data_IF_153109551074
#
_entry.id   IF_153109551074
#
_cell.length_a   1.000
_cell.length_b   1.000
_cell.length_c   1.000
_cell.angle_alpha   90.00
_cell.angle_beta   90.00
_cell.angle_gamma   90.00
#
_symmetry.space_group_name_H-M   'P 1'
#
loop_
_entity.id
_entity.type
_entity.pdbx_description
1 polymer ?
#
# COMPACT_ATOMS: atom_id res chain seq x y z
N UNK A 1 25.44 -9.61 -9.84
CA UNK A 1 24.78 -9.76 -8.59
C UNK A 1 23.33 -10.47 -8.49
N UNK A 2 22.87 -11.67 -8.18
CA UNK A 2 21.46 -11.67 -8.15
C UNK A 2 21.45 -12.25 -6.90
N UNK A 3 21.05 -10.41 -6.10
CA UNK A 3 20.83 -10.88 -4.93
C UNK A 3 19.38 -11.84 -4.33
N UNK A 4 19.48 -12.47 -3.59
CA UNK A 4 18.32 -13.65 -3.20
C UNK A 4 17.29 -13.07 -2.97
N UNK A 5 16.38 -12.94 -3.85
CA UNK A 5 15.28 -12.94 -3.21
C UNK A 5 14.65 -13.46 -2.44
N UNK A 6 14.51 -13.20 -1.36
CA UNK A 6 14.25 -14.06 -0.06
C UNK A 6 12.56 -15.20 -0.32
N UNK A 7 12.80 -15.80 -1.25
CA UNK A 7 11.40 -16.18 -1.80
C UNK A 7 10.88 -16.27 -0.43
N UNK A 8 9.61 -14.97 -0.86
CA UNK A 8 8.20 -15.28 0.37
C UNK A 8 7.75 -16.45 0.26
N UNK A 9 7.76 -17.67 0.98
CA UNK A 9 7.20 -18.61 1.05
C UNK A 9 6.07 -18.68 2.11
N UNK A 10 4.94 -17.73 2.17
CA UNK A 10 4.01 -17.43 2.13
C UNK A 10 3.19 -18.25 0.89
N UNK A 11 3.17 -19.87 1.04
CA UNK A 11 2.23 -20.18 -0.30
C UNK A 11 0.66 -19.64 0.83
N UNK A 12 0.14 -18.57 -0.45
CA UNK A 12 -0.88 -17.74 -0.42
C UNK A 12 -1.43 -18.75 -1.25
N UNK A 13 -2.97 -19.40 -0.23
CA UNK A 13 -3.53 -20.29 -1.03
C UNK A 13 -4.82 -19.54 -1.11
N UNK A 14 -5.25 -18.98 -2.59
CA UNK A 14 -6.04 -18.15 -2.94
C UNK A 14 -6.67 -18.69 -4.01
N UNK A 15 -7.61 -18.54 -4.11
CA UNK A 15 -8.66 -19.37 -5.23
C UNK A 15 -8.92 -18.49 -6.19
N UNK A 16 -9.18 -18.86 -7.93
CA UNK A 16 -9.10 -18.35 -9.02
C UNK A 16 -9.94 -17.15 -8.98
N UNK A 17 -11.43 -17.36 -7.89
CA UNK A 17 -12.05 -16.34 -8.12
C UNK A 17 -11.77 -15.20 -7.05
N UNK A 18 -10.68 -15.46 -5.85
CA UNK A 18 -10.44 -14.20 -5.31
C UNK A 18 -9.53 -13.34 -5.63
N UNK A 19 -8.49 -14.04 -6.58
CA UNK A 19 -7.73 -13.57 -7.26
C UNK A 19 -8.78 -12.57 -8.52
N UNK A 20 -9.33 -12.94 -8.97
CA UNK A 20 -10.35 -11.97 -10.19
C UNK A 20 -10.66 -11.22 -9.47
N UNK A 21 -11.52 -10.87 -8.00
CA UNK A 21 -12.05 -10.38 -7.46
C UNK A 21 -10.99 -9.19 -6.70
N UNK A 22 -9.92 -9.47 -6.04
CA UNK A 22 -8.82 -8.35 -5.65
C UNK A 22 -8.29 -7.91 -7.02
N UNK A 23 -8.01 -8.30 -8.23
CA UNK A 23 -7.90 -7.23 -9.13
C UNK A 23 -8.77 -6.34 -10.28
N UNK A 24 -10.32 -6.90 -9.64
CA UNK A 24 -11.43 -5.75 -10.11
C UNK A 24 -11.30 -4.52 -8.82
N UNK A 25 -10.77 -5.53 -7.91
CA UNK A 25 -10.59 -4.01 -6.31
C UNK A 25 -9.86 -3.38 -6.97
N UNK A 26 -8.87 -3.48 -7.19
CA UNK A 26 -7.54 -2.59 -7.09
C UNK A 26 -7.66 -1.44 -8.32
N UNK A 27 -8.58 -2.08 -9.71
CA UNK A 27 -8.94 -1.26 -10.45
C UNK A 27 -9.68 -0.37 -10.50
N UNK A 28 -10.89 -0.68 -9.22
CA UNK A 28 -11.53 0.30 -9.29
C UNK A 28 -11.11 1.40 -8.75
N UNK A 29 -9.95 1.44 -7.45
CA UNK A 29 -9.57 1.91 -7.10
C UNK A 29 -8.60 2.60 -7.43
N UNK A 30 -7.70 2.29 -8.39
CA UNK A 30 -7.21 3.06 -9.71
C UNK A 30 -8.08 4.18 -10.22
N UNK A 31 -9.16 3.89 -10.64
CA UNK A 31 -9.92 4.55 -11.14
C UNK A 31 -10.85 6.02 -10.60
N UNK A 32 -10.80 5.40 -9.29
CA UNK A 32 -11.60 6.17 -8.21
C UNK A 32 -10.42 7.47 -7.69
N UNK A 33 -9.77 6.40 -7.18
CA UNK A 33 -8.34 7.44 -6.67
C UNK A 33 -7.53 8.66 -7.66
N UNK A 34 -7.92 8.13 -9.03
CA UNK A 34 -7.21 9.15 -10.13
C UNK A 34 -8.10 10.11 -10.41
N UNK A 35 -9.87 9.92 -10.87
CA UNK A 35 -10.81 10.70 -10.81
C UNK A 35 -11.02 11.48 -9.79
N UNK A 36 -10.80 11.58 -8.06
CA UNK A 36 -11.04 12.44 -7.54
C UNK A 36 -9.65 13.36 -7.33
N UNK A 37 -8.29 12.82 -7.84
CA UNK A 37 -7.49 13.65 -7.72
C UNK A 37 -7.28 14.56 -9.06
N UNK A 38 -8.06 14.50 -10.03
CA UNK A 38 -8.50 14.77 -10.93
C UNK A 38 -9.32 16.22 -11.00
N UNK A 39 -10.88 15.53 -10.14
CA UNK A 39 -11.65 16.59 -9.91
C UNK A 39 -11.22 17.79 -8.74
N UNK A 40 -10.39 17.15 -8.00
CA UNK A 40 -9.46 18.87 -7.00
C UNK A 40 -8.93 19.25 -7.60
N UNK A 41 -7.40 18.87 -8.87
CA UNK A 41 -7.15 19.67 -9.44
C UNK A 41 -7.78 20.70 -10.21
N UNK A 42 -9.00 20.35 -10.75
CA UNK A 42 -10.09 20.80 -11.47
C UNK A 42 -9.95 22.12 -10.42
N UNK A 43 -10.54 22.28 -9.49
CA UNK A 43 -11.96 23.05 -8.55
C UNK A 43 -10.23 23.91 -7.69
N UNK A 44 -9.11 24.15 -8.28
CA UNK A 44 -8.05 24.75 -7.65
C UNK A 44 -8.91 26.60 -7.97
N UNK A 45 -9.19 26.91 -7.92
CA UNK A 45 -9.56 28.17 -8.45
C UNK A 45 -9.67 29.48 -7.06
N UNK A 46 -9.68 28.78 -6.00
CA UNK A 46 -10.52 28.95 -4.65
C UNK A 46 -9.20 29.09 -3.68
N UNK A 47 -8.04 30.05 -3.38
CA UNK A 47 -6.42 29.92 -2.53
C UNK A 47 -7.18 29.23 -1.26
N UNK A 48 -8.34 29.68 -0.63
CA UNK A 48 -8.42 29.09 0.85
C UNK A 48 -8.75 27.57 1.11
N UNK A 49 -8.92 26.85 0.00
CA UNK A 49 -9.54 25.93 0.47
C UNK A 49 -8.00 24.81 -0.27
N UNK A 50 -6.67 25.50 -0.63
CA UNK A 50 -5.93 24.82 -1.72
C UNK A 50 -5.10 23.64 -0.87
N UNK A 51 -4.72 23.65 0.79
CA UNK A 51 -4.22 22.77 1.03
C UNK A 51 -5.04 21.38 1.21
N UNK A 52 -6.55 21.57 1.53
CA UNK A 52 -7.53 20.69 2.17
C UNK A 52 -7.72 20.17 0.75
N UNK A 53 -7.54 20.44 -0.41
CA UNK A 53 -7.97 19.93 -1.70
C UNK A 53 -6.51 19.01 -1.77
N UNK A 54 -5.39 19.67 -1.85
CA UNK A 54 -4.23 19.02 -1.80
C UNK A 54 -3.64 17.93 -1.18
N UNK A 55 -4.51 17.82 0.09
CA UNK A 55 -4.74 16.31 1.13
C UNK A 55 -5.43 15.56 0.89
N UNK A 56 -6.67 15.88 0.23
CA UNK A 56 -7.54 14.95 -0.17
C UNK A 56 -7.10 14.05 -1.18
N UNK A 57 -6.44 15.09 -2.31
CA UNK A 57 -6.34 15.06 -3.39
C UNK A 57 -4.59 13.92 -3.71
N UNK A 58 -3.57 14.10 -2.58
CA UNK A 58 -3.02 13.63 -2.28
C UNK A 58 -3.03 11.86 -1.62
N UNK A 59 -3.72 11.93 -0.57
CA UNK A 59 -4.60 10.45 -0.03
C UNK A 59 -5.07 9.96 -1.06
N UNK A 60 -5.84 10.15 -1.85
CA UNK A 60 -6.56 9.48 -3.26
C UNK A 60 -5.53 9.24 -4.24
N UNK A 61 -4.53 9.79 -4.19
CA UNK A 61 -2.90 9.31 -5.43
C UNK A 61 -2.62 8.31 -4.23
N UNK A 62 -2.52 8.41 -3.54
CA UNK A 62 -1.72 7.13 -2.44
C UNK A 62 -2.17 5.84 -2.56
N UNK A 63 -3.73 6.13 -2.23
CA UNK A 63 -4.39 4.96 -2.14
C UNK A 63 -4.19 3.96 -4.12
N UNK A 64 -4.26 5.12 -5.13
CA UNK A 64 -4.39 5.03 -6.45
C UNK A 64 -2.75 3.89 -6.31
N UNK A 65 -1.61 4.68 -6.38
CA UNK A 65 0.04 3.85 -5.79
C UNK A 65 -0.37 3.13 -5.33
N UNK A 66 -0.27 2.68 -4.37
CA UNK A 66 -0.66 1.47 -3.50
C UNK A 66 -1.27 0.42 -4.21
N UNK A 67 -2.27 0.83 -4.74
CA UNK A 67 -3.14 -0.25 -5.79
C UNK A 67 -2.61 -1.09 -7.13
N UNK A 68 -1.63 -0.12 -7.78
CA UNK A 68 -0.63 -0.14 -8.88
C UNK A 68 0.46 -1.42 -8.44
N UNK A 69 1.13 -0.76 -6.93
CA UNK A 69 2.01 -1.64 -6.50
C UNK A 69 1.65 -3.13 -6.30
N UNK A 70 0.38 -2.93 -5.42
CA UNK A 70 0.00 -4.64 -5.29
C UNK A 70 -0.64 -5.33 -6.31
N UNK A 71 -1.70 -4.78 -7.51
CA UNK A 71 -1.23 -5.16 -8.83
C UNK A 71 -0.48 -5.89 -9.43
N UNK A 72 1.07 -4.88 -9.67
CA UNK A 72 2.18 -5.42 -9.28
C UNK A 72 2.36 -6.75 -9.07
N UNK A 73 2.35 -6.91 -7.81
CA UNK A 73 2.74 -7.94 -7.12
C UNK A 73 2.02 -9.17 -7.89
N UNK A 74 0.69 -9.38 -7.61
CA UNK A 74 -0.31 -9.86 -7.90
C UNK A 74 -0.40 -10.76 -9.28
N UNK A 75 -0.20 -9.47 -10.30
CA UNK A 75 0.54 -10.43 -11.62
C UNK A 75 1.82 -11.24 -11.58
N UNK A 76 2.74 -10.86 -10.80
CA UNK A 76 4.36 -11.61 -10.82
C UNK A 76 4.18 -12.70 -10.48
N UNK A 77 3.07 -12.68 -9.18
CA UNK A 77 2.81 -14.08 -8.38
C UNK A 77 1.69 -15.12 -9.27
N UNK A 78 1.10 -14.58 -10.25
CA UNK A 78 0.42 -15.48 -11.01
C UNK A 78 1.22 -15.97 -12.01
N UNK A 79 2.34 -15.31 -12.74
CA UNK A 79 2.72 -15.54 -13.76
C UNK A 79 4.05 -16.64 -13.03
N UNK A 80 4.39 -16.46 -11.86
CA UNK A 80 5.93 -16.94 -11.83
C UNK A 80 5.19 -18.40 -11.21
N UNK A 81 4.40 -19.00 -11.02
CA UNK A 81 3.48 -20.10 -10.15
C UNK A 81 3.46 -20.19 -8.82
N UNK A 82 3.95 -19.23 -8.38
CA UNK A 82 4.16 -19.11 -6.70
C UNK A 82 2.50 -19.40 -6.27
N UNK A 83 1.52 -19.34 -6.89
CA UNK A 83 0.07 -19.91 -6.07
C UNK A 83 -0.32 -21.16 -6.40
N UNK A 84 0.01 -22.03 -5.66
CA UNK A 84 -0.96 -23.67 -5.74
C UNK A 84 -2.37 -23.45 -5.65
N UNK A 85 -2.88 -23.03 -6.60
CA UNK A 85 -4.10 -23.20 -6.87
C UNK A 85 -5.13 -23.87 -6.28
N UNK A 86 -4.98 -24.29 -5.01
CA UNK A 86 -6.13 -25.38 -4.85
C UNK A 86 -7.52 -25.66 -5.22
N UNK A 87 -8.12 -26.35 -6.21
CA UNK A 87 -9.23 -26.40 -6.53
C UNK A 87 -10.44 -26.08 -5.67
N UNK A 88 -11.53 -25.76 -5.27
CA UNK A 88 -12.75 -25.48 -4.55
C UNK A 88 -13.33 -26.47 -3.46
N UNK A 89 -12.96 -27.72 -4.65
CA UNK A 89 -13.25 -29.46 -4.41
C UNK A 89 -12.30 -30.18 -3.44
N UNK A 90 -10.85 -29.21 -3.34
CA UNK A 90 -9.94 -30.09 -2.42
C UNK A 90 -10.29 -29.53 -1.03
N UNK A 91 -10.55 -28.33 -1.10
CA UNK A 91 -10.32 -27.11 -0.01
C UNK A 91 -11.48 -27.08 1.17
N UNK A 92 -12.56 -27.77 0.93
CA UNK A 92 -13.60 -28.18 1.73
C UNK A 92 -13.33 -29.38 2.60
N UNK A 93 -12.07 -29.99 2.64
CA UNK A 93 -12.07 -30.82 3.62
C UNK A 93 -10.69 -30.70 4.38
N UNK A 94 -10.42 -29.25 5.00
CA UNK A 94 -9.37 -29.19 5.66
C UNK A 94 -10.12 -27.57 6.66
N UNK A 95 -10.54 -27.58 7.63
CA UNK A 95 -10.87 -26.17 8.17
C UNK A 95 -10.42 -25.27 8.16
N UNK A 96 -8.86 -25.41 8.66
CA UNK A 96 -7.21 -24.97 8.79
C UNK A 96 -7.35 -24.09 7.56
N UNK A 97 -7.22 -24.26 6.36
CA UNK A 97 -7.17 -23.85 5.07
C UNK A 97 -7.74 -22.50 5.05
N UNK A 98 -8.77 -22.21 5.68
CA UNK A 98 -10.01 -21.75 5.56
C UNK A 98 -10.08 -20.10 5.92
N UNK A 99 -9.51 -20.70 7.01
CA UNK A 99 -9.23 -18.97 7.62
C UNK A 99 -7.63 -18.31 7.18
N UNK A 100 -6.82 -19.40 7.08
CA UNK A 100 -5.42 -18.64 6.58
C UNK A 100 -5.62 -18.38 5.13
N UNK A 101 -7.13 -18.62 4.20
CA UNK A 101 -7.36 -17.74 2.83
C UNK A 101 -8.46 -16.51 3.30
N UNK A 102 -8.93 -16.29 4.62
CA UNK A 102 -9.65 -15.00 4.74
C UNK A 102 -8.33 -14.08 5.35
N UNK A 103 -7.56 -14.31 6.28
CA UNK A 103 -6.20 -14.14 6.74
C UNK A 103 -5.49 -12.83 5.07
N UNK A 104 -5.13 -13.78 4.43
CA UNK A 104 -4.59 -13.65 3.35
C UNK A 104 -5.65 -12.74 2.37
N UNK A 105 -6.91 -12.86 2.08
CA UNK A 105 -7.55 -11.78 1.79
C UNK A 105 -7.49 -10.28 2.00
N UNK A 106 -8.13 -10.89 3.45
CA UNK A 106 -7.87 -9.19 4.02
C UNK A 106 -6.66 -8.39 4.57
N UNK A 107 -5.46 -9.57 4.22
CA UNK A 107 -4.01 -8.39 4.36
C UNK A 107 -3.99 -7.75 2.81
N UNK A 108 -4.53 -8.42 1.65
CA UNK A 108 -4.74 -7.71 0.47
C UNK A 108 -5.58 -6.50 0.66
N UNK A 109 -7.00 -6.55 0.67
CA UNK A 109 -7.81 -5.68 1.08
C UNK A 109 -7.36 -4.23 1.98
N UNK A 110 -6.69 -4.58 2.91
CA UNK A 110 -6.34 -3.77 3.67
C UNK A 110 -4.63 -2.58 3.44
N UNK A 111 -4.19 -3.63 2.10
CA UNK A 111 -2.78 -2.22 2.04
C UNK A 111 -2.82 -1.48 1.62
N UNK A 112 -3.93 -1.15 0.29
CA UNK A 112 -4.46 0.47 -0.04
C UNK A 112 -4.60 1.16 1.15
N UNK A 113 -5.00 0.62 2.27
CA UNK A 113 -5.64 1.63 3.23
C UNK A 113 -4.27 1.81 4.10
N UNK A 114 -3.95 1.17 4.38
CA UNK A 114 -1.94 1.54 4.87
C UNK A 114 -1.32 2.69 4.35
N UNK A 115 -1.49 2.32 2.61
CA UNK A 115 -0.37 3.26 2.09
C UNK A 115 -1.35 4.31 1.61
N UNK A 116 -2.72 4.70 2.33
CA UNK A 116 -3.45 6.34 2.44
C UNK A 116 -2.88 6.59 3.92
N UNK A 117 -3.10 6.07 4.60
CA UNK A 117 -2.20 6.19 6.49
C UNK A 117 -1.03 7.04 6.58
N UNK A 118 -0.34 5.77 5.28
CA UNK A 118 1.50 6.46 4.77
C UNK A 118 1.00 7.90 4.70
N UNK A 119 0.42 8.00 3.60
CA UNK A 119 0.75 9.37 2.95
C UNK A 119 0.12 10.72 3.83
N UNK A 120 -0.86 10.63 4.86
CA UNK A 120 -0.98 11.33 6.00
C UNK A 120 0.02 11.47 6.76
N UNK A 121 0.66 10.63 7.53
CA UNK A 121 2.10 10.75 7.79
C UNK A 121 2.82 11.91 7.36
N UNK A 122 3.15 11.02 6.17
CA UNK A 122 4.22 11.91 5.47
C UNK A 122 3.72 13.27 5.32
N UNK A 123 2.23 14.14 4.46
CA UNK A 123 1.92 15.12 4.96
C UNK A 123 2.00 16.02 6.26
N UNK A 124 1.68 15.36 7.01
CA UNK A 124 2.09 15.55 8.46
C UNK A 124 3.03 16.20 8.79
N UNK A 125 4.44 15.38 8.47
CA UNK A 125 5.74 15.49 8.62
C UNK A 125 6.58 16.75 7.83
N UNK A 126 5.75 17.20 6.36
CA UNK A 126 6.08 17.79 5.74
C UNK A 126 5.60 19.26 6.56
N UNK A 127 4.27 19.57 7.03
CA UNK A 127 3.95 20.59 7.55
C UNK A 127 4.79 21.11 8.79
N UNK A 128 5.13 20.10 9.47
CA UNK A 128 5.78 20.23 10.62
C UNK A 128 7.10 20.50 10.38
N UNK A 129 8.34 19.99 8.66
CA UNK A 129 9.07 20.67 8.58
C UNK A 129 9.21 21.96 8.32
N UNK A 130 7.88 22.26 7.86
CA UNK A 130 7.63 23.89 7.21
C UNK A 130 7.78 24.89 8.64
N UNK A 131 6.36 23.91 9.55
CA UNK A 131 6.47 24.68 10.90
C UNK A 131 7.39 25.46 11.66
N UNK A 132 8.55 24.95 11.84
CA UNK A 132 10.11 24.42 12.53
C UNK A 132 10.81 25.34 11.52
N UNK A 133 10.88 25.35 10.32
CA UNK A 133 12.03 25.93 9.54
C UNK A 133 11.59 27.41 9.15
N UNK A 134 9.96 27.70 9.06
CA UNK A 134 9.23 28.93 9.03
C UNK A 134 8.91 29.86 9.72
N UNK A 135 9.28 31.46 10.17
CA UNK A 135 8.51 31.91 10.93
C UNK A 135 6.94 32.87 10.83
N UNK A 136 6.60 33.15 9.34
CA UNK A 136 5.85 33.21 8.76
C UNK A 136 4.90 32.36 7.81
N UNK A 137 3.40 32.46 7.94
CA UNK A 137 2.41 31.57 7.00
C UNK A 137 2.75 31.65 5.46
N UNK A 138 3.18 30.75 4.96
CA UNK A 138 3.76 30.37 3.84
C UNK A 138 2.18 30.66 3.25
N UNK A 139 1.55 30.79 2.63
CA UNK A 139 0.15 30.67 1.09
C UNK A 139 0.89 29.65 0.26
N UNK A 140 0.77 28.41 0.34
CA UNK A 140 0.54 27.82 -0.97
C UNK A 140 0.69 27.93 -2.36
N UNK A 141 1.79 27.99 -3.26
CA UNK A 141 1.07 28.44 -4.86
C UNK A 141 0.30 27.00 -5.20
N UNK A 142 -0.19 27.66 -6.33
CA UNK A 142 -0.68 26.44 -7.34
C UNK A 142 -0.09 25.09 -7.86
N UNK A 143 1.74 25.34 -7.60
CA UNK A 143 2.52 24.45 -7.92
C UNK A 143 2.74 23.42 -6.96
N UNK A 144 1.97 23.24 -6.11
CA UNK A 144 2.08 22.92 -4.60
C UNK A 144 1.40 21.58 -5.07
N UNK A 145 0.31 22.13 -5.15
CA UNK A 145 -1.20 20.53 -5.30
C UNK A 145 -0.32 19.76 -6.20
N UNK A 146 0.44 19.93 -7.55
CA UNK A 146 1.27 18.87 -8.07
C UNK A 146 2.28 18.14 -7.75
N UNK A 147 2.80 18.84 -6.76
CA UNK A 147 3.89 17.93 -5.73
C UNK A 147 2.84 17.29 -4.87
N UNK A 148 2.55 17.46 -3.82
CA UNK A 148 1.87 16.98 -3.58
C UNK A 148 1.31 15.55 -3.64
N UNK A 149 0.60 16.04 -4.87
CA UNK A 149 0.15 14.98 -5.48
C UNK A 149 1.32 13.48 -6.04
N UNK A 150 1.94 14.27 -6.73
CA UNK A 150 3.18 12.91 -7.27
C UNK A 150 3.79 12.50 -5.49
N UNK A 151 3.86 13.38 -4.74
CA UNK A 151 4.39 12.48 -3.45
C UNK A 151 3.41 11.91 -2.77
N UNK A 152 2.00 12.21 -2.32
CA UNK A 152 0.91 11.22 -2.45
C UNK A 152 1.25 9.48 -3.24
N UNK A 153 1.13 10.09 -4.35
CA UNK A 153 1.37 8.87 -5.12
C UNK A 153 3.00 8.04 -4.81
N UNK A 154 3.79 8.45 -4.61
CA UNK A 154 5.33 8.08 -4.37
C UNK A 154 4.95 7.13 -2.96
N UNK A 155 3.96 7.74 -2.09
CA UNK A 155 4.32 7.51 -0.55
C UNK A 155 3.55 5.91 -0.42
N UNK A 156 2.25 6.45 -1.55
CA UNK A 156 1.76 4.70 -1.32
C UNK A 156 2.09 3.71 -2.07
N UNK A 157 2.79 4.26 -3.47
CA UNK A 157 3.62 2.84 -4.18
C UNK A 157 5.23 2.71 -3.55
N UNK A 158 5.39 2.99 -2.75
CA UNK A 158 6.18 2.91 -1.65
C UNK A 158 6.27 1.96 -0.07
N UNK A 159 4.76 2.30 0.28
CA UNK A 159 4.57 2.19 1.22
C UNK A 159 4.15 0.33 1.33
N UNK A 160 3.95 0.43 0.12
CA UNK A 160 3.85 -1.38 0.05
C UNK A 160 5.49 -1.87 0.18
N UNK A 161 6.51 -1.74 -0.49
CA UNK A 161 7.73 -2.49 -0.07
C UNK A 161 8.54 -2.42 1.22
N UNK A 162 8.23 -0.79 1.60
CA UNK A 162 8.42 -0.27 3.05
C UNK A 162 8.27 -1.50 3.89
N UNK A 163 6.55 -1.86 3.89
CA UNK A 163 5.55 -2.50 4.35
C UNK A 163 6.79 -3.89 4.70
N UNK A 164 7.03 -4.79 3.51
CA UNK A 164 7.44 -5.81 3.57
C UNK A 164 9.18 -5.66 4.07
N UNK A 165 9.66 -4.65 4.02
CA UNK A 165 10.77 -4.58 4.38
C UNK A 165 10.54 -4.60 5.88
N UNK A 166 9.73 -3.66 6.93
CA UNK A 166 9.60 -4.07 8.25
C UNK A 166 9.25 -5.35 8.67
N UNK A 167 8.30 -5.80 7.75
CA UNK A 167 8.17 -7.39 8.36
C UNK A 167 9.05 -8.14 7.99
N UNK A 168 9.83 -8.20 6.74
CA UNK A 168 11.37 -9.19 7.16
C UNK A 168 12.18 -8.87 8.11
N UNK A 169 12.53 -7.60 8.51
CA UNK A 169 13.19 -7.05 9.34
C UNK A 169 12.89 -7.40 11.00
N UNK A 170 11.38 -7.68 11.10
CA UNK A 170 10.83 -7.51 12.65
C UNK A 170 10.78 -8.98 12.74
N UNK A 171 10.79 -10.09 11.55
CA UNK A 171 10.81 -11.32 11.70
C UNK A 171 12.05 -11.94 11.94
N UNK A 172 12.97 -11.39 11.55
CA UNK A 172 14.87 -11.67 11.50
C UNK A 172 15.06 -11.54 13.10
N UNK A 173 14.81 -10.17 13.63
CA UNK A 173 14.58 -10.05 14.83
C UNK A 173 14.40 -10.27 15.98
N UNK A 174 13.24 -10.92 15.92
CA UNK A 174 11.96 -11.91 16.73
C UNK A 174 12.58 -13.51 16.85
N UNK A 175 13.28 -13.88 15.44
CA UNK A 175 13.87 -15.18 15.45
C UNK A 175 14.89 -14.98 16.00
N UNK A 176 15.94 -13.89 16.14
CA UNK A 176 17.22 -13.52 16.94
C UNK A 176 16.88 -13.95 18.21
N UNK A 177 15.72 -13.19 18.95
CA UNK A 177 15.38 -13.13 20.66
C UNK A 177 15.20 -14.92 20.57
N UNK A 178 14.10 -15.19 19.96
CA UNK A 178 13.77 -16.59 19.97
C UNK A 178 14.60 -17.91 19.97
N UNK A 179 15.85 -17.44 19.03
CA UNK A 179 16.77 -18.34 18.93
C UNK A 179 18.20 -18.12 19.93
N UNK A 180 17.74 -16.77 20.41
CA UNK A 180 18.59 -16.58 21.80
C UNK A 180 18.66 -17.28 23.56
N UNK A 181 17.69 -17.83 23.55
CA UNK A 181 17.70 -18.28 24.74
C UNK A 181 17.91 -19.86 25.40
N UNK A 182 18.61 -20.14 24.62
CA UNK A 182 18.94 -21.83 25.31
C UNK A 182 20.40 -22.04 25.03
N UNK A 183 21.02 -20.47 25.58
CA UNK A 183 22.60 -20.85 26.22
C UNK A 183 23.17 -20.08 26.80
N UNK A 184 22.42 -19.97 28.21
CA UNK A 184 23.28 -19.63 29.42
C UNK A 184 22.99 -20.13 30.35
#
# INVERSE_FOLDING_TARGET
MPDVEKRDRTLIILGYSDVIFLFFYYLIIIIIGSGISILFITRTHTPDSLEFNALIAAFSMASAGAAVFNTRRLYRACINESFSFKTRSEMRLLDEDSLRRIGSIAFFIFRPAFGAAFSLVIYAMWRLSIAASVSQEITPASGFLYITLALGFLSGFLAGRVLTILEGQGLDQLRNVVSGDGRK
#
